data_IF_094062066488
#
_entry.id   IF_094062066488
#
_cell.length_a   1.000
_cell.length_b   1.000
_cell.length_c   1.000
_cell.angle_alpha   90.00
_cell.angle_beta   90.00
_cell.angle_gamma   90.00
#
_symmetry.space_group_name_H-M   'P 1'
#
loop_
_entity.id
_entity.type
_entity.pdbx_description
1 polymer ?
#
# COMPACT_ATOMS: atom_id res chain seq x y z
N UNK A 1 6.25 1.67 19.98
CA UNK A 1 6.95 2.58 21.28
C UNK A 1 7.33 3.62 21.00
N UNK A 2 7.51 4.66 21.35
CA UNK A 2 8.22 5.89 21.71
C UNK A 2 9.77 5.46 22.13
N UNK A 3 10.72 6.35 21.91
CA UNK A 3 12.58 6.15 22.47
C UNK A 3 12.42 6.02 24.10
N UNK A 4 12.79 4.20 24.25
CA UNK A 4 13.22 4.36 25.39
C UNK A 4 13.93 5.03 26.45
N UNK A 5 13.57 5.95 27.35
CA UNK A 5 14.23 7.12 28.01
C UNK A 5 15.54 5.94 28.37
N UNK A 6 16.74 6.97 28.14
CA UNK A 6 18.12 6.40 28.79
C UNK A 6 17.26 7.38 30.19
N UNK A 7 17.77 6.97 31.50
CA UNK A 7 17.36 6.99 32.64
C UNK A 7 18.46 7.87 32.81
N UNK A 8 18.16 8.71 33.39
CA UNK A 8 18.98 10.07 34.37
C UNK A 8 19.63 9.29 35.51
N UNK A 9 20.76 8.79 35.74
CA UNK A 9 21.48 8.46 36.58
C UNK A 9 21.43 9.38 37.89
N UNK A 10 20.56 8.80 39.05
CA UNK A 10 20.75 9.38 40.20
C UNK A 10 21.68 8.45 41.06
N UNK A 11 22.63 9.43 41.72
CA UNK A 11 23.63 8.86 42.31
C UNK A 11 23.80 7.55 43.37
N UNK A 12 24.67 6.88 42.86
CA UNK A 12 25.08 5.41 43.94
C UNK A 12 25.48 6.17 45.80
N UNK A 13 25.04 5.10 46.21
CA UNK A 13 25.21 4.36 47.66
C UNK A 13 25.85 2.82 47.43
N UNK A 14 27.04 2.69 47.45
CA UNK A 14 27.50 0.91 47.65
C UNK A 14 27.23 0.50 48.57
N UNK A 15 27.05 -1.08 48.44
CA UNK A 15 27.17 -1.34 49.60
C UNK A 15 27.38 -3.23 49.17
N UNK A 16 28.59 -4.40 49.32
CA UNK A 16 28.87 -5.27 48.52
C UNK A 16 28.17 -6.47 48.75
N UNK A 17 28.38 -7.26 47.59
CA UNK A 17 28.68 -8.82 47.21
C UNK A 17 27.81 -10.42 47.76
N UNK A 18 27.26 -11.01 47.38
CA UNK A 18 27.32 -12.42 47.49
C UNK A 18 26.42 -13.33 48.20
N UNK A 19 26.88 -14.72 48.06
CA UNK A 19 25.73 -15.21 46.96
C UNK A 19 24.64 -16.32 47.02
N UNK A 20 24.03 -17.20 46.39
CA UNK A 20 23.41 -18.08 45.60
C UNK A 20 22.06 -19.00 46.98
N UNK A 21 21.18 -19.30 46.12
CA UNK A 21 20.57 -20.77 46.44
C UNK A 21 19.23 -20.50 45.47
N UNK A 22 19.42 -21.75 44.86
CA UNK A 22 18.56 -22.43 44.20
C UNK A 22 16.72 -23.15 44.82
N UNK A 23 15.59 -22.74 44.24
CA UNK A 23 14.88 -24.18 44.43
C UNK A 23 13.73 -23.30 43.77
N UNK A 24 13.08 -24.81 42.71
CA UNK A 24 12.50 -24.99 41.90
C UNK A 24 11.01 -24.60 42.26
N UNK A 25 10.35 -23.96 41.55
CA UNK A 25 8.76 -24.87 41.25
C UNK A 25 8.02 -24.47 40.48
N UNK A 26 6.84 -25.31 39.96
CA UNK A 26 6.32 -25.84 38.67
C UNK A 26 5.10 -25.17 38.52
N UNK A 27 5.08 -25.28 37.09
CA UNK A 27 3.52 -24.72 36.56
C UNK A 27 2.97 -25.97 35.51
N UNK A 28 1.54 -26.98 35.93
CA UNK A 28 0.57 -26.58 35.36
C UNK A 28 0.97 -27.23 33.67
N UNK A 29 1.28 -28.32 33.25
CA UNK A 29 0.29 -29.15 32.08
C UNK A 29 -1.00 -28.95 31.90
N UNK A 30 -2.01 -27.97 30.82
CA UNK A 30 -3.35 -28.36 30.76
C UNK A 30 -3.69 -28.86 29.45
N UNK A 31 -4.14 -30.16 29.47
CA UNK A 31 -4.83 -31.11 28.35
C UNK A 31 -5.77 -30.60 27.85
N UNK A 32 -5.27 -30.42 26.46
CA UNK A 32 -6.84 -30.47 25.08
C UNK A 32 -6.92 -31.65 25.25
N UNK A 33 -8.18 -31.38 25.24
CA UNK A 33 -9.14 -32.96 24.96
C UNK A 33 -9.60 -32.82 23.30
N UNK A 34 -9.23 -34.06 22.76
CA UNK A 34 -10.25 -34.35 21.73
C UNK A 34 -11.16 -34.47 21.21
N UNK A 35 -12.19 -33.74 20.08
CA UNK A 35 -13.37 -34.42 19.59
C UNK A 35 -13.45 -34.25 17.99
N UNK A 36 -13.44 -35.08 17.76
CA UNK A 36 -13.75 -35.12 16.27
C UNK A 36 -15.39 -34.65 16.52
N UNK A 37 -15.49 -33.99 15.16
CA UNK A 37 -16.77 -34.27 14.20
C UNK A 37 -16.40 -33.55 12.57
N UNK A 38 -16.21 -34.91 12.06
CA UNK A 38 -16.00 -34.88 10.67
C UNK A 38 -16.87 -34.60 9.42
N UNK A 39 -17.12 -32.90 9.13
CA UNK A 39 -18.12 -33.02 8.12
C UNK A 39 -17.26 -32.45 6.71
N UNK A 40 -17.08 -34.10 6.15
CA UNK A 40 -16.79 -33.67 4.30
C UNK A 40 -17.16 -33.24 3.20
N UNK A 41 -16.53 -32.13 2.96
CA UNK A 41 -17.38 -31.40 2.07
C UNK A 41 -16.22 -31.04 0.92
N UNK A 42 -16.11 -32.30 -0.28
CA UNK A 42 -15.41 -33.04 -1.39
C UNK A 42 -15.10 -31.98 -1.68
N UNK A 43 -14.35 -31.42 -2.13
CA UNK A 43 -13.62 -30.39 -3.10
C UNK A 43 -12.66 -31.42 -4.45
N UNK A 44 -13.60 -30.95 -5.52
CA UNK A 44 -13.18 -31.93 -6.92
C UNK A 44 -11.65 -31.39 -7.33
N UNK A 45 -10.90 -32.11 -7.85
CA UNK A 45 -9.06 -31.89 -8.55
C UNK A 45 -9.42 -31.22 -8.86
N UNK A 46 -8.43 -29.85 -9.01
CA UNK A 46 -7.89 -29.24 -9.99
C UNK A 46 -6.25 -29.04 -10.14
N UNK A 47 -6.02 -29.50 -10.73
CA UNK A 47 -4.91 -29.66 -11.46
C UNK A 47 -3.28 -28.98 -10.46
N UNK A 48 -2.45 -29.81 -10.09
CA UNK A 48 -1.10 -29.88 -9.95
C UNK A 48 -0.07 -28.95 -9.97
N UNK A 49 -0.08 -28.01 -9.50
CA UNK A 49 1.69 -27.65 -9.87
C UNK A 49 1.77 -27.32 -8.30
N UNK A 50 2.87 -28.09 -7.76
CA UNK A 50 4.00 -27.53 -7.37
C UNK A 50 5.17 -28.73 -7.09
N UNK A 51 5.98 -28.46 -8.10
CA UNK A 51 7.59 -28.59 -7.64
C UNK A 51 8.67 -28.14 -7.87
N UNK A 52 8.45 -26.89 -8.63
CA UNK A 52 9.66 -26.28 -8.57
C UNK A 52 9.63 -25.00 -7.40
N UNK A 53 8.32 -24.54 -7.23
CA UNK A 53 8.11 -23.68 -6.15
C UNK A 53 8.72 -24.28 -4.79
N UNK A 54 8.67 -25.68 -4.21
CA UNK A 54 8.81 -26.16 -3.26
C UNK A 54 10.58 -26.34 -3.22
N UNK A 55 11.36 -26.68 -4.75
CA UNK A 55 12.33 -27.42 -4.37
C UNK A 55 13.52 -25.84 -4.44
N UNK A 56 12.77 -24.89 -4.86
CA UNK A 56 13.70 -23.44 -4.57
C UNK A 56 13.69 -23.16 -3.35
N UNK A 57 12.75 -22.76 -2.45
CA UNK A 57 12.57 -22.91 -1.22
C UNK A 57 13.18 -23.39 -0.43
N UNK A 58 13.41 -24.54 -0.79
CA UNK A 58 14.44 -25.25 0.12
C UNK A 58 15.87 -25.60 0.03
N UNK A 59 16.12 -24.93 -0.91
CA UNK A 59 17.93 -24.54 -1.25
C UNK A 59 18.43 -22.96 -0.63
N UNK A 60 17.20 -21.95 -0.65
CA UNK A 60 18.25 -21.38 0.08
C UNK A 60 17.89 -21.46 1.74
N UNK A 61 16.64 -22.14 2.39
CA UNK A 61 16.87 -22.76 3.88
C UNK A 61 18.35 -23.56 3.93
N UNK A 62 19.22 -24.26 2.77
CA UNK A 62 20.18 -24.86 3.00
C UNK A 62 21.54 -24.04 3.31
N UNK A 63 21.69 -23.10 3.04
CA UNK A 63 23.14 -21.87 2.81
C UNK A 63 22.68 -21.38 4.18
N UNK A 64 24.25 -20.78 5.22
CA UNK A 64 24.66 -20.10 5.98
C UNK A 64 23.45 -19.53 6.21
N UNK A 65 23.06 -18.83 7.25
CA UNK A 65 22.44 -17.51 7.42
C UNK A 65 22.85 -16.27 7.27
N UNK A 66 24.49 -15.95 7.49
CA UNK A 66 25.36 -15.32 7.26
C UNK A 66 24.43 -14.58 5.68
N UNK A 67 25.00 -15.92 4.74
CA UNK A 67 24.80 -15.13 3.28
C UNK A 67 23.49 -14.91 3.01
N UNK A 68 22.62 -15.47 3.73
CA UNK A 68 21.14 -15.08 3.80
C UNK A 68 20.62 -13.83 3.52
N UNK A 69 21.43 -13.00 4.87
CA UNK A 69 21.18 -11.63 5.28
C UNK A 69 21.97 -11.17 4.55
N UNK A 70 23.32 -11.48 3.86
CA UNK A 70 24.18 -10.37 3.22
C UNK A 70 22.64 -10.13 1.70
N UNK A 71 22.24 -11.86 1.23
CA UNK A 71 21.76 -11.23 0.07
C UNK A 71 19.99 -10.63 0.44
N UNK A 72 19.88 -10.77 1.61
CA UNK A 72 19.12 -9.71 2.28
C UNK A 72 19.18 -8.64 2.13
N UNK A 73 20.21 -8.08 2.78
CA UNK A 73 20.97 -6.61 2.71
C UNK A 73 20.59 -5.67 1.45
N UNK A 74 20.56 -6.62 0.45
CA UNK A 74 20.27 -5.68 -0.84
C UNK A 74 19.22 -5.79 -1.74
N UNK A 75 17.93 -6.40 -0.64
CA UNK A 75 16.65 -6.33 -0.75
C UNK A 75 16.06 -4.96 -0.32
N UNK A 76 14.64 -4.28 -0.83
CA UNK A 76 14.47 -3.24 -0.73
C UNK A 76 13.48 -3.61 0.70
N UNK A 77 13.02 -2.84 1.43
CA UNK A 77 12.08 -3.33 2.40
C UNK A 77 10.95 -3.77 2.61
N UNK A 78 10.48 -3.71 1.64
CA UNK A 78 9.06 -4.32 1.18
C UNK A 78 9.48 -5.55 0.78
N UNK A 79 10.24 -6.11 -0.20
CA UNK A 79 10.78 -7.29 -0.33
C UNK A 79 10.60 -8.14 0.79
N UNK A 80 11.76 -7.91 1.52
CA UNK A 80 12.42 -8.07 3.05
C UNK A 80 10.82 -8.21 3.55
N UNK A 81 9.82 -8.11 3.88
CA UNK A 81 8.42 -7.75 4.18
C UNK A 81 7.99 -8.94 3.59
N UNK A 82 7.75 -8.98 2.19
CA UNK A 82 7.39 -10.06 1.63
C UNK A 82 7.87 -11.30 1.85
N UNK A 83 8.98 -11.42 1.67
CA UNK A 83 9.77 -13.01 1.86
C UNK A 83 9.64 -13.48 3.21
N UNK A 84 9.47 -12.77 4.00
CA UNK A 84 9.72 -12.80 5.29
C UNK A 84 7.47 -13.43 5.53
N UNK A 85 7.29 -13.19 4.86
CA UNK A 85 5.93 -14.01 4.74
C UNK A 85 5.52 -15.17 4.02
N UNK A 86 6.59 -15.14 2.82
CA UNK A 86 6.79 -16.74 1.69
C UNK A 86 6.89 -17.73 2.75
N UNK A 87 7.10 -18.03 4.03
CA UNK A 87 7.71 -19.11 4.78
C UNK A 87 8.24 -18.96 5.74
N UNK A 88 7.40 -19.68 6.61
CA UNK A 88 8.01 -19.87 8.55
C UNK A 88 9.46 -20.04 8.98
N UNK A 89 9.88 -20.45 8.19
CA UNK A 89 11.09 -20.55 8.56
C UNK A 89 12.10 -18.87 8.37
N UNK A 90 11.56 -18.42 7.44
CA UNK A 90 12.41 -18.02 6.74
C UNK A 90 12.08 -16.17 7.64
N UNK A 91 10.69 -16.12 7.93
CA UNK A 91 9.88 -15.59 9.32
C UNK A 91 10.80 -15.51 10.56
N UNK A 92 11.24 -16.50 11.26
CA UNK A 92 11.66 -16.84 12.40
C UNK A 92 13.23 -15.99 12.07
N UNK A 93 13.65 -16.45 10.70
CA UNK A 93 15.04 -15.89 10.62
C UNK A 93 15.03 -14.53 10.70
N UNK A 94 14.31 -13.53 9.33
CA UNK A 94 14.29 -12.70 9.16
C UNK A 94 13.46 -11.15 10.18
N UNK A 95 12.98 -11.73 11.65
CA UNK A 95 12.17 -11.13 12.28
C UNK A 95 13.31 -11.02 13.86
N UNK A 96 14.41 -12.08 13.32
CA UNK A 96 15.55 -11.80 14.72
C UNK A 96 15.92 -11.03 15.06
N UNK A 97 16.42 -10.57 15.73
CA UNK A 97 17.70 -9.73 16.00
C UNK A 97 18.61 -9.93 14.91
N UNK A 98 19.70 -10.98 15.28
CA UNK A 98 20.51 -11.02 14.47
C UNK A 98 20.59 -10.76 12.65
N UNK A 99 19.47 -10.20 12.41
CA UNK A 99 18.54 -10.27 10.79
C UNK A 99 18.75 -8.51 10.79
N UNK A 100 19.15 -7.86 11.61
CA UNK A 100 18.91 -5.93 11.84
C UNK A 100 20.28 -5.85 10.92
N UNK A 101 21.07 -6.32 10.87
CA UNK A 101 22.04 -5.92 9.97
C UNK A 101 21.30 -5.94 8.43
N UNK A 102 20.48 -6.44 8.08
CA UNK A 102 20.06 -6.83 6.63
C UNK A 102 19.34 -5.84 6.53
N UNK A 103 18.13 -5.69 7.70
CA UNK A 103 16.98 -4.80 7.63
C UNK A 103 17.71 -3.39 7.39
N UNK A 104 18.66 -3.17 8.20
CA UNK A 104 19.08 -1.43 8.24
C UNK A 104 19.82 -1.27 6.87
N UNK A 105 20.38 -2.37 6.52
CA UNK A 105 20.76 -1.97 4.89
C UNK A 105 20.01 -1.84 4.09
N UNK A 106 18.95 -2.54 3.94
CA UNK A 106 17.45 -2.68 3.16
C UNK A 106 16.87 -1.19 2.94
N UNK A 107 17.31 -0.71 4.01
CA UNK A 107 16.62 0.68 4.55
C UNK A 107 17.97 1.69 3.97
N UNK A 108 19.10 1.67 3.78
CA UNK A 108 20.28 2.16 3.36
C UNK A 108 20.17 2.79 2.23
N UNK A 109 19.60 1.68 0.97
CA UNK A 109 19.21 2.29 -0.31
C UNK A 109 18.07 3.17 -0.45
N UNK A 110 17.56 3.77 0.67
CA UNK A 110 15.91 4.51 0.26
C UNK A 110 15.73 5.35 1.37
N UNK A 111 16.46 5.63 2.35
CA UNK A 111 16.32 6.74 3.74
C UNK A 111 17.34 7.67 3.27
N UNK A 112 16.70 8.81 3.84
CA UNK A 112 17.71 10.13 3.73
C UNK A 112 18.15 9.88 5.07
N UNK A 113 19.45 10.81 5.08
CA UNK A 113 20.63 10.35 6.80
C UNK A 113 19.73 11.35 7.77
N UNK A 114 19.30 12.22 8.05
CA UNK A 114 18.69 12.59 8.98
C UNK A 114 17.72 11.76 9.47
N UNK A 115 16.54 10.67 9.27
CA UNK A 115 15.53 9.54 9.17
C UNK A 115 16.30 8.87 9.77
N UNK A 116 17.32 8.22 9.57
CA UNK A 116 18.14 7.50 10.32
C UNK A 116 18.33 7.41 11.67
N UNK A 117 19.02 8.34 12.32
CA UNK A 117 19.47 8.46 13.31
C UNK A 117 18.34 8.71 14.08
N UNK A 118 17.40 9.02 13.85
CA UNK A 118 16.01 9.07 14.92
C UNK A 118 15.17 7.83 15.79
N UNK A 119 15.54 7.10 15.09
CA UNK A 119 14.42 6.01 14.56
C UNK A 119 14.82 4.91 15.44
N UNK A 120 15.77 5.00 16.72
CA UNK A 120 16.21 3.70 17.24
C UNK A 120 15.03 3.36 18.47
N UNK A 121 14.00 3.49 18.13
CA UNK A 121 13.17 3.44 19.39
C UNK A 121 12.11 2.25 18.44
N UNK A 122 11.97 2.37 17.33
CA UNK A 122 11.21 1.29 16.49
C UNK A 122 12.23 0.25 15.79
N UNK A 123 12.06 -1.44 15.72
CA UNK A 123 12.38 -2.10 14.70
C UNK A 123 12.38 -2.17 13.84
N UNK A 124 13.27 -2.24 13.03
CA UNK A 124 13.28 -2.15 11.07
C UNK A 124 12.22 -3.03 10.85
N UNK A 125 11.60 -4.35 11.08
CA UNK A 125 10.43 -4.66 10.40
C UNK A 125 9.25 -4.70 10.42
N UNK A 126 9.03 -3.61 11.73
CA UNK A 126 7.85 -3.18 12.18
C UNK A 126 8.01 -1.48 11.35
N UNK A 127 9.13 -1.18 11.01
CA UNK A 127 9.18 0.14 10.18
C UNK A 127 8.93 0.19 8.83
N UNK A 128 9.25 -1.17 8.73
CA UNK A 128 8.68 -1.63 7.04
C UNK A 128 7.40 -1.99 6.97
N UNK A 129 6.89 -2.36 7.94
CA UNK A 129 5.57 -2.63 8.14
C UNK A 129 4.45 -1.48 8.17
N UNK A 130 5.13 -0.34 8.88
CA UNK A 130 4.17 0.80 8.97
C UNK A 130 4.20 1.86 7.52
N UNK A 131 5.85 1.83 6.77
CA UNK A 131 6.12 2.42 5.59
C UNK A 131 5.12 1.68 4.01
N UNK A 132 5.01 0.73 4.21
CA UNK A 132 4.86 -0.14 2.48
C UNK A 132 3.33 -0.69 3.38
N UNK A 133 3.06 -1.50 4.30
CA UNK A 133 1.70 -2.11 4.28
C UNK A 133 1.01 -1.37 4.16
N UNK A 134 -0.46 -2.17 3.68
CA UNK A 134 -1.28 -1.31 3.65
C UNK A 134 -2.47 -2.75 4.22
N UNK A 135 -2.26 -2.79 4.90
CA UNK A 135 -3.31 -3.49 5.92
C UNK A 135 -3.20 -3.04 7.31
N UNK A 136 -4.48 -3.41 7.89
CA UNK A 136 -4.08 -2.92 9.14
C UNK A 136 -4.06 -4.33 10.04
N UNK A 137 -3.01 -3.34 10.95
CA UNK A 137 -2.05 -4.66 12.19
C UNK A 137 -3.36 -5.29 12.58
N UNK A 138 -4.48 -4.98 13.42
CA UNK A 138 -5.63 -5.79 13.94
C UNK A 138 -6.44 -6.53 12.87
N UNK A 139 -7.12 -5.96 11.74
CA UNK A 139 -8.18 -6.89 11.48
C UNK A 139 -7.38 -7.54 9.89
N UNK A 140 -6.02 -7.04 9.64
CA UNK A 140 -5.84 -7.73 8.45
C UNK A 140 -6.28 -7.42 7.18
N UNK A 141 -7.43 -6.50 7.02
CA UNK A 141 -7.97 -6.30 5.94
C UNK A 141 -7.10 -4.96 5.31
N UNK A 142 -6.88 -4.70 3.82
CA UNK A 142 -6.42 -3.68 3.31
C UNK A 142 -7.15 -2.25 3.72
N UNK A 143 -6.14 -1.54 4.28
CA UNK A 143 -7.18 0.14 4.40
C UNK A 143 -7.92 0.86 3.24
N UNK A 144 -8.92 0.98 3.00
CA UNK A 144 -9.43 2.07 2.26
C UNK A 144 -8.36 3.53 2.42
N UNK A 145 -8.12 3.82 1.14
CA UNK A 145 -7.37 4.83 0.47
C UNK A 145 -5.94 5.18 0.48
N UNK A 146 -5.43 6.28 0.41
CA UNK A 146 -4.20 6.32 0.71
C UNK A 146 -3.95 7.06 1.98
N UNK A 147 -4.59 6.14 3.69
CA UNK A 147 -4.44 6.28 4.18
C UNK A 147 -3.11 6.24 5.40
N UNK A 148 -2.77 7.52 5.51
CA UNK A 148 -1.47 7.45 6.48
C UNK A 148 -1.15 6.53 8.09
N UNK A 149 -0.46 5.53 7.90
CA UNK A 149 -0.46 5.39 9.02
C UNK A 149 -0.37 6.00 10.23
N UNK A 150 -1.05 5.43 11.87
CA UNK A 150 -0.20 6.37 12.77
C UNK A 150 1.00 6.59 12.98
N UNK A 151 1.61 7.61 12.51
CA UNK A 151 3.31 6.88 13.24
C UNK A 151 3.36 7.52 14.60
N UNK A 152 2.74 8.20 15.39
CA UNK A 152 3.24 8.86 16.60
C UNK A 152 2.64 7.67 17.60
N UNK A 153 1.54 6.76 17.51
CA UNK A 153 1.00 5.50 18.01
C UNK A 153 2.30 4.38 17.14
N UNK A 154 2.84 4.62 16.29
CA UNK A 154 3.64 3.69 15.80
C UNK A 154 2.78 2.40 15.33
N UNK A 155 1.57 2.53 15.04
CA UNK A 155 0.51 1.43 14.61
C UNK A 155 0.10 1.65 13.02
N UNK A 156 -0.41 0.89 12.73
CA UNK A 156 -1.20 0.67 11.18
C UNK A 156 -2.23 -0.16 11.27
N UNK A 157 -3.27 0.90 11.83
CA UNK A 157 -4.50 0.18 12.01
C UNK A 157 -5.59 0.88 11.49
N UNK A 158 -7.02 0.04 11.02
CA UNK A 158 -7.72 0.42 10.85
C UNK A 158 -8.65 1.41 12.18
N UNK A 159 -9.46 2.21 12.03
CA UNK A 159 -10.19 3.01 12.95
C UNK A 159 -11.00 2.20 13.83
N UNK A 160 -11.92 1.37 13.25
CA UNK A 160 -12.34 0.21 14.37
C UNK A 160 -11.04 -0.65 15.31
N UNK A 161 -10.95 -0.39 14.48
CA UNK A 161 -9.55 -1.42 15.14
C UNK A 161 -8.97 -0.65 16.21
N UNK A 162 -8.57 0.29 15.80
CA UNK A 162 -8.54 1.66 17.02
C UNK A 162 -8.66 1.59 18.14
N UNK A 163 -10.14 2.01 18.24
CA UNK A 163 -11.11 2.00 19.55
C UNK A 163 -11.60 0.66 19.87
N UNK A 164 -11.42 0.04 19.16
CA UNK A 164 -11.79 -1.49 19.75
C UNK A 164 -10.20 -1.71 20.37
N UNK A 165 -9.27 -1.36 20.41
CA UNK A 165 -8.05 -1.56 21.15
C UNK A 165 -7.99 -1.54 22.19
N UNK A 166 -7.25 -2.20 23.29
CA UNK A 166 -7.50 -1.85 24.57
C UNK A 166 -5.75 -1.42 24.88
N UNK A 167 -4.80 -1.20 24.14
CA UNK A 167 -3.85 -0.76 24.26
C UNK A 167 -3.91 0.94 23.84
N UNK A 168 -5.15 1.65 23.73
CA UNK A 168 -5.29 2.87 23.47
C UNK A 168 -6.12 3.37 24.74
N UNK A 169 -6.48 4.58 24.89
CA UNK A 169 -6.80 5.46 25.77
C UNK A 169 -8.03 6.22 24.56
N UNK A 170 -8.98 6.71 24.94
CA UNK A 170 -9.80 7.43 24.83
C UNK A 170 -9.36 8.48 25.99
N UNK A 171 -10.25 9.69 25.28
CA UNK A 171 -9.81 10.95 26.25
C UNK A 171 -10.72 11.06 27.81
N UNK A 172 -11.90 10.26 27.27
CA UNK A 172 -12.53 9.59 28.38
C UNK A 172 -12.16 8.91 29.65
N UNK A 173 -11.35 7.89 29.19
CA UNK A 173 -10.81 6.98 30.13
C UNK A 173 -9.29 7.41 30.70
N UNK A 174 -8.86 8.54 30.56
CA UNK A 174 -7.53 8.98 30.64
C UNK A 174 -7.93 8.70 32.47
N UNK A 175 -8.74 10.04 32.96
CA UNK A 175 -9.17 10.07 34.43
C UNK A 175 -8.96 8.63 35.24
N UNK A 176 -10.05 7.62 34.54
CA UNK A 176 -9.50 6.45 35.43
C UNK A 176 -8.76 5.82 35.27
N UNK A 177 -7.74 5.85 34.35
CA UNK A 177 -6.49 4.96 33.95
C UNK A 177 -5.64 5.37 35.15
N UNK A 178 -5.65 7.18 34.73
CA UNK A 178 -4.79 7.71 36.19
C UNK A 178 -5.05 7.08 37.30
N UNK A 179 -6.41 7.54 38.09
CA UNK A 179 -6.64 6.69 39.28
C UNK A 179 -6.38 5.48 39.60
N UNK A 180 -6.03 4.35 38.95
CA UNK A 180 -5.68 3.17 39.24
C UNK A 180 -4.57 3.33 39.60
N UNK A 181 -3.35 4.50 39.47
CA UNK A 181 -2.38 4.74 39.50
C UNK A 181 -1.85 5.41 41.02
N UNK A 182 -2.76 6.82 40.91
CA UNK A 182 -2.66 7.63 41.86
C UNK A 182 -4.35 7.73 42.01
N UNK A 183 -4.67 7.13 43.72
CA UNK A 183 -5.98 6.48 43.75
C UNK A 183 -6.33 8.10 44.88
N UNK A 184 -5.87 8.95 44.90
CA UNK A 184 -5.84 10.11 45.49
C UNK A 184 -6.33 11.48 44.70
N UNK A 185 -7.02 12.53 44.57
CA UNK A 185 -7.30 13.63 43.94
C UNK A 185 -6.88 14.80 45.21
N UNK A 186 -5.60 14.47 44.79
CA UNK A 186 -4.62 15.61 45.64
C UNK A 186 -4.91 17.14 44.88
N UNK A 187 -4.61 18.06 46.07
CA UNK A 187 -4.35 19.39 44.35
C UNK A 187 -3.58 19.31 43.41
N UNK A 188 -3.54 19.78 42.52
CA UNK A 188 -3.04 19.42 40.89
C UNK A 188 -3.21 18.21 40.28
N UNK A 189 -4.05 17.41 40.69
CA UNK A 189 -4.35 16.15 39.85
C UNK A 189 -5.20 16.52 38.66
N UNK A 190 -5.93 17.23 38.19
CA UNK A 190 -6.28 17.95 37.30
C UNK A 190 -5.56 18.45 36.39
N UNK A 191 -4.97 19.33 36.61
CA UNK A 191 -3.16 19.99 35.93
C UNK A 191 -2.52 19.05 35.40
N UNK A 192 -2.18 17.92 36.43
CA UNK A 192 -1.61 16.89 35.63
C UNK A 192 -1.88 15.91 35.02
N UNK A 193 -3.01 15.60 34.88
CA UNK A 193 -3.81 14.88 34.04
C UNK A 193 -3.87 15.39 32.67
N UNK A 194 -4.12 16.96 32.35
CA UNK A 194 -3.94 17.71 31.25
C UNK A 194 -2.20 17.71 30.85
N UNK A 195 -1.32 17.78 31.65
CA UNK A 195 -0.14 18.12 30.88
C UNK A 195 0.60 16.64 30.98
N UNK A 196 -0.29 15.60 30.99
CA UNK A 196 0.54 14.26 31.18
C UNK A 196 0.11 13.99 29.29
N UNK A 197 -1.37 14.12 29.45
CA UNK A 197 -2.07 13.65 28.12
C UNK A 197 -1.64 15.05 27.20
N UNK A 198 -1.08 16.12 27.30
CA UNK A 198 -0.21 16.78 26.24
C UNK A 198 0.94 16.14 25.66
N UNK A 199 1.82 15.44 26.58
CA UNK A 199 3.08 15.06 25.78
C UNK A 199 2.77 13.78 25.77
N UNK A 200 1.63 12.71 26.12
CA UNK A 200 1.36 11.76 25.97
C UNK A 200 0.95 11.05 24.02
N UNK A 201 2.09 9.99 23.67
CA UNK A 201 1.40 9.79 21.93
C UNK A 201 0.27 9.68 21.85
N UNK A 202 -0.22 10.59 20.63
CA UNK A 202 -1.52 10.18 20.46
C UNK A 202 -1.46 9.96 18.92
N UNK A 203 -2.85 9.31 18.58
CA UNK A 203 -3.05 8.92 16.99
C UNK A 203 -4.77 9.70 16.76
N UNK A 204 -5.17 9.67 16.02
CA UNK A 204 -6.57 10.35 15.39
C UNK A 204 -7.49 8.82 14.95
N UNK A 205 -8.73 8.54 16.14
CA UNK A 205 -9.76 7.51 15.92
C UNK A 205 -10.30 7.73 14.72
N UNK A 206 -10.79 9.52 14.09
CA UNK A 206 -11.59 9.76 13.41
C UNK A 206 -10.69 10.83 12.11
N UNK A 207 -10.26 10.27 11.25
CA UNK A 207 -9.85 11.23 9.75
C UNK A 207 -10.02 12.89 10.20
N UNK A 208 -11.58 12.90 10.59
CA UNK A 208 -12.25 14.19 10.28
C UNK A 208 -12.55 14.96 11.52
N UNK A 209 -12.42 14.57 12.50
CA UNK A 209 -12.65 15.35 13.69
C UNK A 209 -11.73 15.78 14.93
N UNK A 210 -11.13 16.77 15.37
CA UNK A 210 -10.43 17.13 15.87
C UNK A 210 -10.12 16.83 17.49
N UNK A 211 -11.34 15.77 17.76
CA UNK A 211 -11.47 15.60 19.17
C UNK A 211 -11.79 14.39 19.57
N UNK A 212 -11.13 13.15 18.52
CA UNK A 212 -11.24 12.37 18.16
C UNK A 212 -9.75 11.54 18.84
N UNK A 213 -9.59 11.50 19.29
CA UNK A 213 -7.63 11.54 19.99
C UNK A 213 -8.33 10.29 21.22
N UNK A 214 -6.81 8.88 20.68
CA UNK A 214 -6.62 8.24 21.30
C UNK A 214 -4.96 8.42 21.72
N UNK A 215 -4.91 7.71 23.12
CA UNK A 215 -3.58 7.95 23.37
C UNK A 215 -3.25 6.72 23.81
N UNK A 216 -1.59 6.00 23.88
CA UNK A 216 -0.67 5.18 23.57
C UNK A 216 -1.10 4.75 24.98
N UNK A 217 -1.74 3.68 25.98
CA UNK A 217 -1.93 3.49 27.00
C UNK A 217 -0.63 3.59 28.42
N UNK A 218 0.35 2.59 27.57
CA UNK A 218 1.29 2.27 27.60
C UNK A 218 2.12 3.56 28.02
N UNK A 219 2.50 4.14 27.28
CA UNK A 219 3.28 5.70 27.91
C UNK A 219 2.66 6.64 28.65
N UNK A 220 1.50 6.47 28.94
CA UNK A 220 0.43 7.12 29.63
C UNK A 220 0.77 6.64 31.10
N UNK A 221 0.82 6.04 31.32
CA UNK A 221 1.00 5.42 32.27
C UNK A 221 1.85 5.19 32.92
N UNK A 222 3.07 4.73 32.19
CA UNK A 222 4.41 4.93 32.42
C UNK A 222 5.07 6.34 32.94
N UNK A 223 4.07 7.10 32.47
CA UNK A 223 4.23 8.80 32.54
C UNK A 223 3.84 9.07 33.78
N UNK A 224 2.84 8.91 34.55
CA UNK A 224 1.54 8.83 35.89
C UNK A 224 2.87 8.35 36.68
N UNK A 225 3.06 6.99 36.60
CA UNK A 225 4.33 6.45 37.84
C UNK A 225 5.51 6.79 37.96
N UNK A 226 5.82 7.51 36.75
CA UNK A 226 7.18 8.28 36.69
C UNK A 226 6.63 9.60 38.08
N UNK A 227 5.63 10.22 37.85
CA UNK A 227 5.89 11.93 38.52
C UNK A 227 5.01 11.65 39.75
N UNK A 228 4.48 10.25 39.84
CA UNK A 228 3.15 10.40 41.04
C UNK A 228 3.61 10.85 42.27
N UNK A 229 4.95 10.90 42.59
CA UNK A 229 5.34 11.34 44.30
C UNK A 229 6.34 12.64 43.92
N UNK A 230 6.43 12.81 42.48
CA UNK A 230 7.15 14.40 42.38
C UNK A 230 5.84 15.53 42.92
N UNK A 231 6.62 16.80 43.82
CA UNK A 231 6.19 17.96 43.95
C UNK A 231 5.42 18.97 42.84
N UNK A 232 5.33 20.40 42.97
CA UNK A 232 4.59 21.06 41.83
C UNK A 232 5.64 21.23 40.89
N UNK A 233 7.17 21.71 41.59
CA UNK A 233 8.14 22.34 40.89
C UNK A 233 8.93 21.08 40.34
N UNK A 234 9.05 20.07 40.69
CA UNK A 234 9.57 19.09 39.99
C UNK A 234 8.60 18.45 38.96
N UNK A 235 7.51 18.82 39.36
CA UNK A 235 6.62 18.21 38.29
C UNK A 235 6.77 19.13 36.66
N UNK A 236 6.64 20.61 37.47
CA UNK A 236 6.86 21.26 36.01
C UNK A 236 7.76 21.25 35.37
N UNK A 237 9.09 20.85 36.10
CA UNK A 237 10.19 20.68 35.46
C UNK A 237 10.64 19.46 34.27
N UNK A 238 9.99 18.42 35.05
CA UNK A 238 9.45 17.00 34.40
C UNK A 238 8.65 17.85 33.45
N UNK A 239 7.97 18.22 33.11
CA UNK A 239 7.03 18.59 32.12
C UNK A 239 7.43 19.27 31.28
N UNK A 240 7.90 20.43 31.07
CA UNK A 240 8.91 20.70 30.53
C UNK A 240 10.25 20.35 29.64
N UNK A 241 11.51 19.25 30.50
CA UNK A 241 12.16 18.36 29.79
C UNK A 241 11.01 17.78 28.78
N UNK A 242 10.11 16.63 28.88
CA UNK A 242 9.33 15.50 28.44
C UNK A 242 8.56 16.73 27.18
N UNK A 243 8.05 17.72 27.53
CA UNK A 243 7.33 18.21 26.01
C UNK A 243 8.68 18.57 24.95
N UNK A 244 9.71 18.75 25.85
CA UNK A 244 10.48 18.92 24.43
C UNK A 244 11.38 17.68 23.95
N UNK A 245 11.03 16.51 24.50
CA UNK A 245 11.35 14.89 24.22
C UNK A 245 10.01 14.65 22.97
N UNK A 246 9.11 15.30 23.29
CA UNK A 246 7.51 14.74 22.64
C UNK A 246 7.46 15.86 21.47
N UNK A 247 8.22 16.71 21.54
CA UNK A 247 8.58 17.67 20.36
C UNK A 247 9.23 17.22 19.43
N UNK A 248 10.39 16.73 19.86
CA UNK A 248 11.53 15.61 18.83
C UNK A 248 10.54 14.70 17.86
N UNK A 249 10.10 14.22 18.95
CA UNK A 249 9.06 12.84 18.71
C UNK A 249 8.48 12.86 17.36
N UNK A 250 7.34 14.28 17.69
CA UNK A 250 6.54 14.67 16.39
C UNK A 250 7.19 14.84 15.46
N UNK A 251 8.46 15.83 15.66
CA UNK A 251 8.91 16.01 14.13
C UNK A 251 9.84 14.50 13.35
N UNK A 252 9.92 13.94 14.23
CA UNK A 252 10.31 12.16 13.86
C UNK A 252 9.17 11.72 12.91
N UNK A 253 7.80 12.14 13.53
CA UNK A 253 6.76 11.23 12.93
C UNK A 253 6.54 11.97 11.83
N UNK A 254 6.95 13.42 11.78
CA UNK A 254 6.38 13.98 10.47
C UNK A 254 7.72 14.03 9.66
N UNK A 255 9.01 13.45 9.48
CA UNK A 255 9.43 13.06 8.62
C UNK A 255 9.29 11.80 8.33
N UNK A 256 8.76 11.11 8.93
CA UNK A 256 8.06 9.75 8.46
C UNK A 256 7.05 9.53 7.34
N UNK A 257 6.04 10.65 7.80
CA UNK A 257 5.00 10.78 6.84
C UNK A 257 5.15 11.55 5.91
N UNK A 258 6.02 12.44 5.50
CA UNK A 258 6.60 13.18 4.60
C UNK A 258 7.60 12.35 3.73
N UNK A 259 8.40 11.18 4.23
CA UNK A 259 9.04 10.08 3.67
C UNK A 259 8.43 9.35 2.73
N UNK A 260 7.12 8.98 3.52
CA UNK A 260 6.31 8.25 3.20
C UNK A 260 5.14 8.42 1.56
N UNK A 261 4.58 9.98 2.28
CA UNK A 261 3.96 10.60 0.67
C UNK A 261 4.77 10.80 -0.02
N UNK A 262 5.98 11.14 0.03
CA UNK A 262 6.98 11.46 -1.27
C UNK A 262 7.17 9.99 -1.65
N UNK A 263 7.37 8.73 -1.22
CA UNK A 263 7.11 7.61 -1.91
C UNK A 263 6.13 7.23 -2.79
N UNK A 264 4.59 7.41 -1.83
CA UNK A 264 3.53 6.83 -2.52
C UNK A 264 2.99 7.76 -3.92
N UNK A 265 4.02 9.11 -3.85
CA UNK A 265 3.47 9.94 -5.13
C UNK A 265 4.55 9.29 -6.33
N UNK A 266 5.91 9.35 -5.83
CA UNK A 266 6.64 8.42 -6.62
C UNK A 266 6.19 7.02 -7.29
N UNK A 267 5.42 6.20 -6.45
CA UNK A 267 4.82 5.03 -7.03
C UNK A 267 4.02 5.29 -7.81
N UNK A 268 2.69 6.52 -7.59
CA UNK A 268 1.42 6.59 -8.74
C UNK A 268 2.41 7.47 -9.65
N UNK A 269 3.19 7.81 -9.78
CA UNK A 269 3.84 8.74 -11.06
C UNK A 269 4.54 7.56 -11.55
N UNK A 270 5.05 6.38 -11.32
CA UNK A 270 5.76 5.61 -12.09
C UNK A 270 4.94 4.47 -12.99
N UNK A 271 3.27 4.69 -11.87
CA UNK A 271 2.61 3.22 -12.28
C UNK A 271 2.16 4.62 -13.55
N UNK A 272 1.76 5.86 -13.41
CA UNK A 272 1.10 6.47 -14.23
C UNK A 272 1.96 6.39 -15.61
N UNK A 273 3.26 6.44 -15.85
CA UNK A 273 3.64 6.39 -16.95
C UNK A 273 4.17 5.35 -17.72
N UNK A 274 3.81 3.86 -16.83
CA UNK A 274 3.89 2.74 -17.42
C UNK A 274 2.53 2.87 -17.71
N UNK A 275 1.34 3.11 -16.98
CA UNK A 275 0.21 3.32 -18.28
C UNK A 275 0.37 3.83 -19.12
N UNK A 276 0.64 4.91 -19.43
CA UNK A 276 1.30 5.88 -20.29
C UNK A 276 1.57 5.24 -21.52
N UNK A 277 2.50 4.27 -21.19
CA UNK A 277 3.51 3.84 -22.21
C UNK A 277 2.78 2.23 -22.87
N UNK A 278 1.40 1.64 -22.07
CA UNK A 278 0.51 0.73 -22.65
C UNK A 278 -0.54 1.41 -23.62
N UNK A 279 -0.53 2.76 -23.28
CA UNK A 279 -1.63 3.44 -24.05
C UNK A 279 -0.90 3.98 -25.26
N UNK A 280 0.24 4.29 -25.33
CA UNK A 280 0.72 4.83 -26.44
C UNK A 280 1.29 3.18 -27.03
N UNK A 281 1.73 2.76 -27.14
CA UNK A 281 1.69 1.47 -27.59
C UNK A 281 0.39 1.08 -28.39
N UNK A 282 -0.58 0.88 -27.51
CA UNK A 282 -1.99 0.57 -27.92
C UNK A 282 -2.71 1.35 -29.49
N UNK A 283 -1.95 2.90 -28.82
CA UNK A 283 -2.46 3.57 -29.85
C UNK A 283 -1.76 3.49 -31.60
N UNK A 284 -0.68 2.97 -31.17
CA UNK A 284 0.04 2.38 -32.26
C UNK A 284 -0.07 1.77 -32.74
N UNK A 285 -0.46 0.46 -32.13
CA UNK A 285 -1.22 -1.01 -32.79
C UNK A 285 -2.70 -0.88 -33.42
N UNK A 286 -3.36 0.44 -32.87
CA UNK A 286 -4.56 0.38 -33.56
C UNK A 286 -4.29 1.18 -35.16
N UNK A 287 -3.53 2.31 -35.12
CA UNK A 287 -3.10 2.77 -36.31
C UNK A 287 -2.41 1.78 -37.55
N UNK A 288 -1.57 1.26 -36.63
CA UNK A 288 -0.96 -0.11 -38.06
C UNK A 288 -1.95 -0.66 -38.45
N UNK A 289 -3.02 -1.40 -37.62
CA UNK A 289 -3.90 -2.17 -38.30
C UNK A 289 -4.87 -0.93 -39.22
N UNK A 290 -5.93 -0.24 -38.38
CA UNK A 290 -6.37 0.34 -40.00
C UNK A 290 -5.39 0.67 -40.82
N UNK A 291 -4.40 1.19 -41.02
CA UNK A 291 -2.74 1.03 -42.45
C UNK A 291 -2.94 -0.35 -43.08
N UNK A 292 -2.84 -1.29 -42.26
CA UNK A 292 -2.90 -2.68 -42.98
C UNK A 292 -4.02 -2.92 -43.81
N UNK A 293 -5.56 -2.49 -42.94
CA UNK A 293 -6.88 -2.73 -43.30
C UNK A 293 -7.14 -1.50 -44.90
N UNK A 294 -6.39 -0.23 -45.10
CA UNK A 294 -6.72 0.43 -46.19
C UNK A 294 -7.20 1.51 -46.03
N UNK A 295 -7.09 1.85 -44.41
CA UNK A 295 -7.63 3.20 -43.81
C UNK A 295 -6.65 3.77 -43.92
N UNK A 296 -6.82 5.74 -43.92
CA UNK A 296 -5.72 6.10 -44.24
C UNK A 296 -6.14 7.43 -42.57
N UNK A 297 -4.99 7.42 -41.79
CA UNK A 297 -4.62 7.52 -40.60
C UNK A 297 -4.38 8.95 -40.28
N UNK A 298 -3.47 9.25 -41.38
CA UNK A 298 -2.93 10.40 -41.77
C UNK A 298 -3.34 12.05 -41.99
N UNK A 299 -3.76 13.08 -41.43
CA UNK A 299 -4.07 14.36 -41.65
C UNK A 299 -3.92 14.87 -43.30
N UNK A 300 -4.93 15.30 -44.20
CA UNK A 300 -4.05 15.69 -45.18
C UNK A 300 -3.48 16.48 -45.49
N UNK A 301 -2.57 16.91 -44.40
CA UNK A 301 -1.16 18.42 -44.29
C UNK A 301 0.29 17.03 -43.70
N UNK A 302 -0.12 16.11 -44.12
CA UNK A 302 1.17 15.14 -43.85
C UNK A 302 2.20 14.80 -42.87
N UNK A 303 1.36 15.53 -41.44
CA UNK A 303 1.61 15.06 -40.22
C UNK A 303 1.54 13.66 -39.72
N UNK A 304 2.39 13.40 -38.84
CA UNK A 304 2.65 11.83 -38.35
C UNK A 304 1.48 11.35 -37.49
N UNK A 305 1.92 9.99 -37.07
CA UNK A 305 0.50 9.07 -36.16
C UNK A 305 0.05 9.43 -34.65
N UNK A 306 0.76 10.88 -34.83
CA UNK A 306 0.44 11.78 -32.84
C UNK A 306 -0.64 12.74 -33.62
N UNK A 307 -0.81 13.44 -34.71
CA UNK A 307 -1.68 14.24 -35.44
C UNK A 307 -3.07 13.13 -35.73
N UNK A 308 -2.70 12.23 -35.94
CA UNK A 308 -4.08 11.06 -35.73
C UNK A 308 -5.24 11.32 -34.62
N UNK A 309 -4.42 11.51 -33.65
CA UNK A 309 -5.27 11.47 -32.02
C UNK A 309 -5.32 13.07 -31.45
N UNK A 310 -4.46 13.50 -31.82
CA UNK A 310 -5.05 14.77 -31.82
C UNK A 310 -6.19 15.63 -31.68
N UNK A 311 -6.94 14.97 -33.17
CA UNK A 311 -7.93 15.20 -33.34
C UNK A 311 -9.49 14.56 -32.62
N UNK A 312 -8.89 13.60 -32.19
CA UNK A 312 -10.03 13.38 -30.54
C UNK A 312 -9.91 14.14 -29.43
N UNK A 313 -8.92 15.15 -29.43
CA UNK A 313 -8.98 15.49 -28.12
C UNK A 313 -8.80 17.01 -28.49
N UNK A 314 -9.56 17.64 -29.93
CA UNK A 314 -9.40 18.97 -29.66
C UNK A 314 -10.72 19.79 -29.45
N UNK A 315 -10.35 20.71 -28.81
CA UNK A 315 -11.56 21.05 -27.94
C UNK A 315 -13.08 22.04 -28.55
N UNK A 316 -12.71 21.35 -29.82
CA UNK A 316 -13.93 22.38 -30.75
C UNK A 316 -15.42 21.76 -30.91
N UNK A 317 -15.44 20.28 -30.43
CA UNK A 317 -16.58 19.50 -29.90
C UNK A 317 -16.22 17.95 -28.81
N UNK A 318 -16.32 18.56 -27.65
CA UNK A 318 -16.76 17.34 -26.66
C UNK A 318 -17.77 16.53 -26.88
N UNK A 319 -18.56 16.09 -28.00
CA UNK A 319 -19.77 14.95 -28.22
C UNK A 319 -19.03 13.78 -26.81
N UNK A 320 -20.18 13.47 -26.31
CA UNK A 320 -19.92 12.35 -25.62
C UNK A 320 -19.93 10.91 -26.53
N UNK A 321 -19.70 11.09 -27.56
CA UNK A 321 -19.19 10.27 -28.57
C UNK A 321 -17.49 9.81 -28.67
N UNK A 322 -16.83 11.13 -28.69
CA UNK A 322 -16.01 11.68 -28.65
C UNK A 322 -14.70 11.35 -27.54
N UNK A 323 -15.57 11.55 -26.28
CA UNK A 323 -15.22 11.01 -24.96
C UNK A 323 -15.14 9.68 -24.74
N UNK A 324 -15.91 9.03 -25.29
CA UNK A 324 -16.11 7.44 -25.41
C UNK A 324 -15.08 6.51 -26.22
N UNK A 325 -15.06 7.44 -27.25
CA UNK A 325 -14.37 6.85 -28.42
C UNK A 325 -12.56 7.03 -27.83
N UNK A 326 -12.22 7.77 -27.07
CA UNK A 326 -11.26 8.17 -26.05
C UNK A 326 -10.83 7.28 -25.47
N UNK A 327 -11.77 6.91 -24.15
CA UNK A 327 -11.52 6.13 -23.43
C UNK A 327 -11.58 4.78 -23.87
N UNK A 328 -12.43 4.58 -25.20
CA UNK A 328 -12.21 3.11 -26.01
C UNK A 328 -10.54 2.86 -26.56
N UNK A 329 -10.45 3.61 -26.90
CA UNK A 329 -8.69 3.78 -27.36
C UNK A 329 -7.71 3.90 -26.49
N UNK A 330 -7.84 4.55 -25.70
CA UNK A 330 -6.93 5.20 -24.49
C UNK A 330 -6.97 4.03 -23.25
N UNK A 331 -7.50 2.74 -23.33
CA UNK A 331 -7.64 1.84 -22.10
C UNK A 331 -6.28 1.44 -21.72
N UNK A 332 -5.28 1.44 -20.59
CA UNK A 332 -4.09 1.29 -20.13
C UNK A 332 -4.09 -0.48 -20.04
N UNK A 333 -4.36 -1.36 -21.60
CA UNK A 333 -4.18 -2.90 -21.97
C UNK A 333 -4.02 -2.69 -23.34
N UNK A 334 -3.18 -3.62 -23.26
CA UNK A 334 -2.74 -4.27 -25.04
C UNK A 334 -3.91 -4.16 -25.92
N UNK A 335 -4.03 -4.52 -27.24
CA UNK A 335 -4.84 -4.71 -27.99
C UNK A 335 -5.01 -6.26 -28.20
N UNK A 336 -6.03 -6.22 -28.21
CA UNK A 336 -6.35 -7.87 -28.68
C UNK A 336 -6.64 -8.27 -29.82
N UNK A 337 -6.43 -9.74 -30.75
CA UNK A 337 -7.65 -9.49 -31.67
C UNK A 337 -8.50 -9.70 -31.50
N UNK A 338 -9.16 -10.49 -30.68
CA UNK A 338 -10.37 -10.69 -29.88
C UNK A 338 -11.53 -9.53 -30.14
N UNK A 339 -10.17 -8.05 -29.50
CA UNK A 339 -11.39 -7.26 -29.75
C UNK A 339 -11.25 -5.86 -30.52
N UNK A 340 -9.93 -6.20 -31.08
CA UNK A 340 -10.05 -5.90 -32.72
C UNK A 340 -11.00 -6.37 -33.47
N UNK A 341 -11.12 -7.34 -33.80
CA UNK A 341 -11.98 -8.60 -34.56
C UNK A 341 -13.71 -8.47 -34.64
N UNK A 342 -13.95 -7.31 -33.18
CA UNK A 342 -15.30 -6.82 -33.03
C UNK A 342 -15.79 -5.59 -33.65
N UNK A 343 -15.24 -4.88 -33.64
CA UNK A 343 -15.45 -3.75 -34.92
C UNK A 343 -15.67 -2.87 -33.95
N UNK A 344 -15.61 -2.93 -32.69
CA UNK A 344 -16.06 -1.74 -32.09
C UNK A 344 -15.50 -0.54 -32.12
N UNK A 345 -13.86 -0.73 -32.12
CA UNK A 345 -13.25 0.57 -32.51
C UNK A 345 -13.33 1.35 -33.74
N UNK A 346 -13.49 0.11 -34.84
CA UNK A 346 -13.61 0.87 -36.13
C UNK A 346 -15.12 2.24 -35.93
N UNK A 347 -16.27 1.52 -35.79
CA UNK A 347 -17.56 2.12 -35.66
C UNK A 347 -17.59 3.24 -34.73
N UNK A 348 -16.46 3.21 -33.60
CA UNK A 348 -16.58 4.77 -32.87
C UNK A 348 -15.66 5.81 -33.51
N UNK A 349 -14.67 5.60 -34.30
CA UNK A 349 -13.45 6.15 -35.13
C UNK A 349 -14.47 6.58 -35.87
N UNK A 350 -15.14 5.79 -37.35
CA UNK A 350 -16.17 6.05 -38.62
C UNK A 350 -16.80 7.09 -37.70
N UNK A 351 -17.82 7.00 -36.73
CA UNK A 351 -18.75 7.58 -36.40
C UNK A 351 -18.02 9.17 -35.30
N UNK A 352 -17.02 8.93 -34.77
CA UNK A 352 -16.22 10.60 -34.94
C UNK A 352 -15.47 10.86 -36.26
N UNK A 353 -15.79 10.68 -37.57
CA UNK A 353 -14.93 11.30 -38.88
C UNK A 353 -13.21 11.36 -38.39
N UNK A 354 -12.79 10.23 -37.75
CA UNK A 354 -11.17 10.57 -37.16
C UNK A 354 -10.78 9.69 -38.41
N UNK A 355 -11.27 8.45 -39.18
CA UNK A 355 -10.64 7.65 -40.40
C UNK A 355 -11.62 7.65 -41.86
N UNK A 356 -10.96 8.12 -42.67
CA UNK A 356 -11.37 8.06 -43.91
C UNK A 356 -11.16 6.58 -44.54
N UNK A 357 -12.01 6.36 -45.59
CA UNK A 357 -12.04 4.87 -45.92
C UNK A 357 -10.83 5.07 -46.76
N UNK A 358 -10.04 4.56 -47.29
CA UNK A 358 -9.08 4.73 -47.85
C UNK A 358 -9.44 4.14 -49.58
N UNK A 359 -8.73 4.98 -50.85
CA UNK A 359 -9.21 4.24 -52.19
C UNK A 359 -9.27 2.81 -52.27
N UNK A 360 -8.61 1.75 -51.72
CA UNK A 360 -7.94 0.22 -51.53
C UNK A 360 -9.62 -0.36 -51.43
N UNK A 361 -10.40 -0.04 -50.52
CA UNK A 361 -11.73 -0.38 -50.56
C UNK A 361 -13.05 0.52 -51.05
N UNK A 362 -12.66 1.82 -52.36
CA UNK A 362 -13.90 1.87 -52.79
C UNK A 362 -14.28 0.90 -54.24
N UNK A 363 -12.78 0.58 -54.51
CA UNK A 363 -13.03 -0.46 -55.50
C UNK A 363 -13.65 -1.84 -55.25
N UNK A 364 -14.49 -2.25 -54.58
CA UNK A 364 -14.52 -3.25 -53.56
C UNK A 364 -16.79 -3.70 -53.93
N UNK A 365 -17.58 -2.44 -53.35
CA UNK A 365 -18.36 -2.55 -53.53
C UNK A 365 -19.03 -1.85 -55.16
N UNK A 366 -18.40 -1.11 -55.78
CA UNK A 366 -19.16 -0.77 -57.27
C UNK A 366 -18.76 -2.11 -57.76
N UNK A 367 -17.92 -2.49 -58.11
CA UNK A 367 -17.98 -4.28 -58.86
C UNK A 367 -19.22 -4.96 -58.38
N UNK A 368 -19.37 -5.10 -57.55
CA UNK A 368 -20.70 -6.08 -56.72
C UNK A 368 -21.86 -5.26 -57.06
N UNK A 369 -22.46 -4.30 -57.05
CA UNK A 369 -23.88 -3.45 -57.54
C UNK A 369 -23.92 -3.81 -59.01
N UNK A 370 -23.01 -3.19 -59.34
CA UNK A 370 -22.63 -3.47 -61.26
C UNK A 370 -22.90 -4.86 -61.72
N UNK A 371 -22.57 -5.67 -61.32
CA UNK A 371 -22.47 -7.20 -61.32
C UNK A 371 -23.90 -7.46 -60.95
N UNK A 372 -24.72 -7.40 -60.50
CA UNK A 372 -25.88 -7.57 -59.59
C UNK A 372 -26.91 -6.56 -60.50
N UNK A 373 -26.46 -5.84 -61.04
CA UNK A 373 -27.27 -4.49 -62.10
C UNK A 373 -27.55 -5.05 -63.13
N UNK A 374 -25.92 -5.32 -63.73
CA UNK A 374 -25.79 -6.29 -65.05
C UNK A 374 -26.46 -7.86 -65.64
N UNK A 375 -26.36 -8.25 -64.56
CA UNK A 375 -27.24 -9.78 -64.07
C UNK A 375 -28.31 -10.02 -64.03
N UNK A 376 -29.24 -8.60 -63.39
CA UNK A 376 -30.51 -8.25 -63.56
C UNK A 376 -31.38 -7.81 -64.98
N UNK A 377 -30.35 -6.93 -65.48
CA UNK A 377 -30.47 -6.36 -66.58
C UNK A 377 -30.33 -8.05 -67.75
N UNK A 378 -29.79 -8.50 -67.89
CA UNK A 378 -29.77 -9.85 -68.60
C UNK A 378 -30.50 -10.73 -68.49
N UNK A 379 -31.71 -11.07 -67.15
CA UNK A 379 -32.74 -11.40 -66.68
C UNK A 379 -34.10 -10.91 -67.51
N UNK A 380 -34.24 -9.81 -67.50
CA UNK A 380 -35.11 -9.09 -67.78
C UNK A 380 -35.27 -8.98 -69.72
N UNK A 381 -34.19 -8.98 -70.37
CA UNK A 381 -33.86 -9.64 -71.71
C UNK A 381 -34.43 -10.34 -72.39
N UNK A 382 -33.95 -11.70 -71.57
CA UNK A 382 -34.49 -13.19 -72.06
C UNK A 382 -35.91 -13.54 -71.48
N UNK A 383 -36.63 -12.85 -70.68
CA UNK A 383 -38.15 -13.09 -70.94
C UNK A 383 -39.43 -11.54 -71.53
N UNK A 384 -38.12 -11.33 -72.90
CA UNK A 384 -39.56 -10.85 -73.68
C UNK A 384 -40.50 -11.83 -74.32
N UNK A 385 -41.73 -12.12 -74.63
CA UNK A 385 -42.48 -13.31 -75.30
C UNK A 385 -42.35 -12.53 -76.79
N UNK A 386 -41.96 -13.34 -77.58
CA UNK A 386 -41.77 -12.91 -79.02
C UNK A 386 -43.76 -12.71 -79.53
N UNK A 387 -43.93 -11.40 -80.05
CA UNK A 387 -45.04 -11.30 -80.53
C UNK A 387 -45.46 -11.61 -82.11
#
# INVERSE_FOLDING_TARGET
>A
MPPRRKKSAKPSKNTALLPDADTKYTSGKRKRGDNNDLVLCQQKDSAKKPRLEEEISFRLLEIPTDILYEICSHLPPLGLLHLSRTCKTIRAILMSEASRYAWRSSFESILLDGIREVRNDICEPRLATLLFENRCDGCQKPRRGAAMPEFMLRVNMCQSCLESSPEFLDPDDLDAAMQKVVPNHANGYRYRLAMIGRVTPYGSAVKEAYDSRVYDRASFLEMVEETKDLDVDEFETWHIAEKENFRLFQDECKQLWDFKAYMDEEAKEQKNLSKGVIVTQRLKDIAARFMDAGYVTVSLDGCDNQCFWDRLISPDRPSHTVLECWRLVSRPIPLTDKEWNKGVILKYLIHCGCIIRGNKLRDTPEKKEHTEQVAKKAQVVKRRPKA
#
